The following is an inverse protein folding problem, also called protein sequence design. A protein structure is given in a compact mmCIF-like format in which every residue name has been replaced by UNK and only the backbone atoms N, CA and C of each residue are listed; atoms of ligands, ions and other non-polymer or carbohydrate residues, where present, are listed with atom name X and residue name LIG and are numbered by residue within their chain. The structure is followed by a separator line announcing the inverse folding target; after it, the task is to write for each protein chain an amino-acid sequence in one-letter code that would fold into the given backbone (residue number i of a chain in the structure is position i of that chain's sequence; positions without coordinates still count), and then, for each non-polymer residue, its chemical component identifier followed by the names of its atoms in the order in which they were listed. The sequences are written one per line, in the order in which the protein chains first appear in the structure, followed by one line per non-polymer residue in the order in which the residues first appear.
data_IF_305683157181
#
_entry.id   IF_305683157181
#
_cell.length_a   1.000
_cell.length_b   1.000
_cell.length_c   1.000
_cell.angle_alpha   90.00
_cell.angle_beta   90.00
_cell.angle_gamma   90.00
#
_symmetry.space_group_name_H-M   'P 1'
#
loop_
_entity.id
_entity.type
_entity.pdbx_description
1 polymer ?
#
# COMPACT_ATOMS: atom_id res chain seq x y z
N UNK A 1 38.35 -9.19 20.69
CA UNK A 1 37.90 -8.22 19.87
C UNK A 1 36.23 -8.84 20.34
N UNK A 2 35.78 -8.21 20.99
CA UNK A 2 33.83 -8.77 21.38
C UNK A 2 33.35 -7.08 20.89
N UNK A 3 32.20 -7.59 19.88
CA UNK A 3 31.02 -6.55 19.98
C UNK A 3 30.18 -7.33 19.23
N UNK A 4 28.98 -7.61 20.15
CA UNK A 4 27.50 -7.43 20.92
C UNK A 4 26.24 -7.65 19.65
N UNK A 5 24.95 -8.02 19.70
CA UNK A 5 24.81 -8.57 20.91
C UNK A 5 22.78 -9.09 20.75
N UNK A 6 22.78 -10.41 20.76
CA UNK A 6 21.41 -10.52 21.21
C UNK A 6 20.24 -10.37 20.48
N UNK A 7 19.87 -11.90 20.00
CA UNK A 7 19.07 -12.02 20.13
C UNK A 7 17.81 -12.03 20.92
N UNK A 8 16.49 -11.62 20.32
CA UNK A 8 15.11 -11.34 21.21
C UNK A 8 14.62 -12.96 21.30
N UNK A 9 14.00 -13.30 22.32
CA UNK A 9 12.92 -14.59 22.16
C UNK A 9 11.63 -14.65 21.60
N UNK A 10 11.42 -15.87 21.49
CA UNK A 10 10.08 -16.31 21.15
C UNK A 10 8.89 -15.94 22.24
N UNK A 11 8.35 -14.37 21.83
CA UNK A 11 6.47 -14.43 22.84
C UNK A 11 5.90 -14.88 21.31
N UNK A 12 5.02 -15.13 21.25
CA UNK A 12 3.79 -15.71 20.39
C UNK A 12 3.15 -14.53 21.07
N UNK A 13 2.95 -13.57 20.45
CA UNK A 13 1.56 -11.93 20.75
C UNK A 13 0.48 -12.35 19.71
N UNK A 14 -0.26 -13.34 19.92
CA UNK A 14 -1.81 -13.57 19.19
C UNK A 14 -2.09 -11.67 19.22
N UNK A 15 -1.85 -11.22 17.72
CA UNK A 15 -2.12 -9.90 17.98
C UNK A 15 -3.54 -9.12 16.75
N UNK A 16 -4.44 -9.24 17.72
CA UNK A 16 -5.61 -8.52 17.01
C UNK A 16 -5.19 -7.50 16.19
N UNK A 17 -5.35 -7.43 14.64
CA UNK A 17 -4.82 -6.72 13.80
C UNK A 17 -5.00 -5.61 13.53
N UNK A 18 -5.85 -4.99 14.42
CA UNK A 18 -7.02 -4.22 14.00
C UNK A 18 -6.43 -2.88 15.19
N UNK A 19 -5.81 -2.87 15.91
CA UNK A 19 -5.73 -1.67 16.97
C UNK A 19 -3.63 -1.25 16.64
N UNK A 20 -3.13 -2.31 15.97
CA UNK A 20 -1.47 -1.66 15.72
C UNK A 20 -1.61 -0.33 14.38
N UNK A 21 -2.63 -0.90 13.55
CA UNK A 21 -2.59 0.20 12.69
C UNK A 21 -2.72 1.32 12.92
N UNK A 22 -3.80 1.37 13.74
CA UNK A 22 -4.22 3.73 14.04
C UNK A 22 -3.25 3.91 14.88
N UNK A 23 -2.54 3.17 15.56
CA UNK A 23 -1.32 3.13 16.63
C UNK A 23 -0.01 3.75 15.88
N UNK A 24 -0.18 2.89 14.79
CA UNK A 24 1.06 3.55 13.48
C UNK A 24 0.74 4.74 12.77
N UNK A 25 -0.44 5.37 12.47
CA UNK A 25 -1.36 6.09 11.60
C UNK A 25 -1.20 7.15 12.77
N UNK A 26 -1.34 7.07 13.86
CA UNK A 26 -1.44 8.23 15.24
C UNK A 26 0.34 8.76 15.31
N UNK A 27 1.18 8.02 15.51
CA UNK A 27 2.68 8.53 15.08
C UNK A 27 3.26 9.33 14.14
N UNK A 28 2.46 8.57 12.71
CA UNK A 28 2.91 9.49 11.35
C UNK A 28 1.56 11.12 11.53
N UNK A 29 0.93 11.19 11.84
CA UNK A 29 0.19 12.64 12.49
C UNK A 29 1.12 13.25 12.98
N UNK A 30 2.00 13.12 14.29
CA UNK A 30 2.48 14.29 14.79
C UNK A 30 3.60 14.71 14.19
N UNK A 31 4.13 14.19 12.89
CA UNK A 31 4.86 14.81 12.06
C UNK A 31 5.37 15.68 10.88
N UNK A 32 3.27 15.39 10.65
CA UNK A 32 3.39 15.82 8.74
C UNK A 32 2.32 17.67 9.52
N UNK A 33 2.90 18.61 8.47
CA UNK A 33 1.85 19.52 8.22
C UNK A 33 0.20 19.33 7.85
N UNK A 34 -0.84 19.95 8.78
CA UNK A 34 -2.05 19.56 8.33
C UNK A 34 -2.77 19.42 7.08
N UNK A 35 -2.01 20.38 5.91
CA UNK A 35 -2.62 20.84 4.96
C UNK A 35 -2.70 19.57 4.14
N UNK A 36 -4.09 19.27 4.06
CA UNK A 36 -3.97 17.72 3.13
C UNK A 36 -4.48 18.47 1.36
N UNK A 37 -3.45 18.28 0.28
CA UNK A 37 -3.74 18.43 -0.59
C UNK A 37 -5.30 18.58 -1.24
N UNK A 38 -5.94 19.50 -1.71
CA UNK A 38 -7.12 19.88 -2.23
C UNK A 38 -7.84 18.50 -3.54
N UNK A 39 -6.51 18.49 -4.37
CA UNK A 39 -6.76 17.60 -5.19
C UNK A 39 -6.62 15.94 -4.62
N UNK A 40 -6.19 15.90 -3.60
CA UNK A 40 -6.39 14.37 -2.70
C UNK A 40 -7.64 14.18 -2.66
N UNK A 41 -8.40 15.11 -1.99
CA UNK A 41 -9.77 14.99 -1.35
C UNK A 41 -11.20 14.97 -2.27
N UNK A 42 -10.65 15.17 -3.54
CA UNK A 42 -11.21 15.41 -4.36
C UNK A 42 -11.37 13.76 -5.30
N UNK A 43 -10.22 13.30 -5.13
CA UNK A 43 -9.73 11.94 -5.21
C UNK A 43 -10.16 10.67 -4.60
N UNK A 44 -9.95 11.43 -3.20
CA UNK A 44 -10.47 10.22 -2.10
C UNK A 44 -11.81 9.88 -2.68
N UNK A 45 -12.91 11.01 -2.58
CA UNK A 45 -14.25 10.97 -2.58
C UNK A 45 -14.70 10.52 -3.72
N UNK A 46 -13.78 10.42 -5.23
CA UNK A 46 -14.15 9.53 -5.91
C UNK A 46 -14.23 8.17 -5.86
N UNK A 47 -12.83 7.87 -5.47
CA UNK A 47 -12.18 6.54 -4.58
C UNK A 47 -13.75 5.69 -3.87
N UNK A 48 -13.75 6.59 -2.86
CA UNK A 48 -14.89 6.27 -2.25
C UNK A 48 -16.05 5.60 -2.73
N UNK A 49 -16.41 6.45 -3.89
CA UNK A 49 -18.16 6.42 -4.50
C UNK A 49 -17.17 4.98 -5.64
N UNK A 50 -16.37 4.74 -6.30
CA UNK A 50 -16.05 3.41 -7.19
C UNK A 50 -15.93 2.36 -6.36
N UNK A 51 -15.51 2.37 -4.53
CA UNK A 51 -15.47 1.03 -4.24
C UNK A 51 -16.43 0.81 -3.47
N UNK A 52 -17.74 1.21 -3.11
CA UNK A 52 -18.84 1.46 -2.84
C UNK A 52 -19.58 0.22 -3.39
N UNK A 53 -18.90 -0.21 -4.72
CA UNK A 53 -19.50 -1.04 -5.77
C UNK A 53 -19.68 -2.42 -5.84
N UNK A 54 -19.24 -2.86 -4.35
CA UNK A 54 -19.06 -3.98 -3.90
C UNK A 54 -17.60 -4.95 -4.46
N UNK A 55 -16.76 -5.27 -5.80
CA UNK A 55 -16.61 -6.40 -5.65
C UNK A 55 -15.31 -6.24 -7.05
N UNK A 56 -14.75 -4.95 -7.04
CA UNK A 56 -13.50 -4.28 -7.54
C UNK A 56 -12.51 -4.37 -7.22
N UNK A 57 -11.39 -4.95 -7.92
CA UNK A 57 -10.00 -4.89 -7.33
C UNK A 57 -9.46 -3.80 -7.67
N UNK A 58 -8.17 -3.21 -6.87
CA UNK A 58 -7.58 -2.14 -7.25
C UNK A 58 -6.34 -2.03 -7.67
N UNK A 59 -5.48 -1.63 -8.79
CA UNK A 59 -3.80 -1.56 -9.17
C UNK A 59 -3.62 -0.17 -8.86
N UNK A 60 -2.33 -0.08 -8.53
CA UNK A 60 -1.37 1.18 -8.44
C UNK A 60 0.07 0.89 -8.81
N UNK A 61 0.15 1.48 -9.54
CA UNK A 61 1.62 1.69 -10.31
C UNK A 61 1.55 2.98 -9.96
N UNK A 62 3.09 2.99 -9.51
CA UNK A 62 4.35 3.86 -8.69
C UNK A 62 5.64 4.26 -8.93
N UNK A 63 6.69 4.90 -8.89
CA UNK A 63 7.64 5.02 -9.23
C UNK A 63 8.61 4.70 -8.15
N UNK A 64 9.94 4.26 -7.88
CA UNK A 64 10.71 4.02 -7.15
C UNK A 64 12.58 4.38 -6.99
N UNK A 65 12.03 5.73 -8.46
CA UNK A 65 13.23 5.75 -8.91
C UNK A 65 13.16 5.36 -10.17
N UNK A 66 14.44 4.90 -10.49
CA UNK A 66 15.04 4.06 -11.89
C UNK A 66 13.58 3.08 -12.49
N UNK A 67 12.94 2.40 -11.47
CA UNK A 67 11.82 1.34 -11.68
C UNK A 67 10.76 1.85 -11.52
N UNK A 68 9.60 1.06 -12.07
CA UNK A 68 8.12 1.17 -11.87
C UNK A 68 7.88 0.08 -10.68
N UNK A 69 7.12 0.06 -10.51
CA UNK A 69 6.24 -0.54 -9.42
C UNK A 69 4.81 -1.17 -9.29
N UNK A 70 4.39 -2.37 -9.81
CA UNK A 70 2.94 -2.03 -10.03
C UNK A 70 2.04 -3.09 -8.91
N UNK A 71 1.63 -3.07 -8.28
CA UNK A 71 0.50 -3.88 -6.83
C UNK A 71 -0.62 -3.79 -7.42
N UNK A 72 -1.12 -4.89 -7.22
CA UNK A 72 -2.32 -5.37 -7.73
C UNK A 72 -3.24 -6.12 -6.68
N UNK A 73 -4.16 -6.79 -6.80
CA UNK A 73 -5.63 -7.21 -6.00
C UNK A 73 -5.50 -6.72 -4.50
N UNK A 74 -5.80 -5.04 -4.60
CA UNK A 74 -5.89 -4.66 -3.66
C UNK A 74 -7.71 -4.77 -3.66
N UNK A 75 -8.28 -4.35 -2.18
CA UNK A 75 -10.03 -4.55 -2.39
C UNK A 75 -10.20 -3.18 -1.56
N UNK A 76 -9.30 -2.85 -1.04
CA UNK A 76 -9.37 -1.13 -0.29
C UNK A 76 -8.74 -0.51 -0.34
N UNK A 77 -8.91 1.13 -0.60
CA UNK A 77 -7.71 1.87 -1.43
C UNK A 77 -8.11 3.35 -0.07
N UNK A 78 -7.81 3.53 0.85
CA UNK A 78 -7.73 5.07 1.59
C UNK A 78 -6.13 5.59 1.35
N UNK A 79 -6.58 7.07 1.64
CA UNK A 79 -5.45 8.12 1.70
C UNK A 79 -5.34 8.62 3.29
N UNK A 80 -3.96 8.72 3.95
CA UNK A 80 -3.99 9.17 5.40
C UNK A 80 -2.67 10.50 4.95
N UNK A 81 -2.85 11.53 4.95
CA UNK A 81 -2.27 12.40 4.54
C UNK A 81 -1.67 12.39 3.19
N UNK A 82 -0.57 12.07 2.93
CA UNK A 82 0.27 12.12 1.16
C UNK A 82 0.43 10.79 1.10
N UNK A 83 0.17 9.44 2.01
CA UNK A 83 -0.11 8.71 1.66
C UNK A 83 -1.37 7.39 1.06
N UNK A 84 -1.01 6.62 0.34
CA UNK A 84 -1.60 5.93 -0.02
C UNK A 84 -1.99 4.26 0.35
N UNK A 85 -2.68 3.91 1.34
CA UNK A 85 -2.80 2.52 1.53
C UNK A 85 -3.87 2.25 1.04
N UNK A 86 -2.76 0.32 0.51
CA UNK A 86 -3.91 -0.21 -0.09
C UNK A 86 -3.71 -1.83 0.43
N UNK A 87 -4.97 -2.18 0.83
CA UNK A 87 -5.19 -3.54 1.43
C UNK A 87 -6.02 -4.15 0.83
N UNK A 88 -5.74 -5.84 0.65
CA UNK A 88 -6.18 -6.90 0.18
C UNK A 88 -7.70 -7.26 0.80
N UNK A 89 -8.35 -8.18 0.41
CA UNK A 89 -9.85 -9.09 1.01
C UNK A 89 -8.95 -9.74 2.17
N UNK A 90 -9.89 -9.62 3.56
CA UNK A 90 -9.44 -10.43 4.30
C UNK A 90 -9.14 -11.91 4.06
N UNK A 91 -7.65 -12.41 4.40
CA UNK A 91 -7.54 -13.72 3.94
C UNK A 91 -6.32 -13.61 2.92
N UNK A 92 -6.47 -12.85 1.93
CA UNK A 92 -5.69 -12.50 0.19
C UNK A 92 -4.39 -11.43 0.47
N UNK A 93 -4.12 -11.54 -0.35
CA UNK A 93 -2.51 -10.93 -0.44
C UNK A 93 -2.79 -10.04 -1.72
N UNK A 94 -1.87 -9.20 -1.39
CA UNK A 94 -1.28 -7.75 -2.74
C UNK A 94 -0.32 -8.76 -3.84
N UNK A 95 -0.15 -8.46 -4.65
CA UNK A 95 1.19 -9.15 -5.61
C UNK A 95 1.68 -7.70 -5.97
N UNK A 96 2.71 -7.53 -5.80
CA UNK A 96 3.71 -6.27 -6.44
C UNK A 96 4.79 -6.97 -7.78
N UNK A 97 4.70 -6.21 -8.95
CA UNK A 97 5.52 -6.85 -10.13
C UNK A 97 6.67 -5.55 -10.07
N UNK A 98 7.86 -5.59 -10.08
CA UNK A 98 8.60 -4.68 -10.13
C UNK A 98 9.20 -4.98 -12.15
N UNK A 99 8.98 -3.92 -12.51
CA UNK A 99 9.00 -3.43 -14.15
C UNK A 99 10.06 -2.76 -13.98
N UNK A 100 11.23 -3.21 -14.61
CA UNK A 100 12.57 -2.75 -15.17
C UNK A 100 12.77 -2.85 -16.68
N UNK A 101 13.12 -1.66 -17.37
CA UNK A 101 13.61 -1.63 -19.09
C UNK A 101 12.14 -2.22 -19.62
N UNK A 102 10.99 -2.35 -19.21
CA UNK A 102 9.95 -2.39 -19.80
C UNK A 102 9.37 -4.36 -20.41
N UNK A 103 10.96 -4.99 -19.12
CA UNK A 103 10.47 -6.25 -18.21
C UNK A 103 9.62 -7.01 -16.43
N UNK A 104 9.31 -7.28 -16.81
CA UNK A 104 9.07 -8.21 -15.02
C UNK A 104 10.23 -8.49 -15.03
N UNK A 105 10.73 -7.67 -14.05
CA UNK A 105 12.40 -8.07 -13.13
C UNK A 105 12.02 -8.87 -11.90
N UNK A 106 10.85 -8.57 -11.01
CA UNK A 106 10.78 -9.25 -10.08
C UNK A 106 8.76 -9.37 -9.47
N UNK A 107 8.89 -10.30 -8.56
CA UNK A 107 7.63 -10.48 -8.04
C UNK A 107 7.47 -10.54 -7.08
N UNK A 108 7.12 -10.08 -6.26
CA UNK A 108 6.64 -10.09 -4.37
C UNK A 108 5.07 -10.40 -4.10
N UNK A 109 4.94 -10.99 -2.69
CA UNK A 109 3.70 -11.12 -2.58
C UNK A 109 3.62 -10.55 -0.93
N UNK A 110 2.84 -9.31 -0.30
CA UNK A 110 2.49 -8.70 0.67
C UNK A 110 1.08 -8.87 1.16
N UNK A 111 0.83 -8.63 2.57
CA UNK A 111 -0.75 -8.25 3.05
C UNK A 111 -0.83 -6.91 3.01
N UNK A 112 -0.19 -5.56 3.12
CA UNK A 112 -0.34 -4.45 3.12
C UNK A 112 0.59 -3.52 1.99
N UNK A 113 0.34 -2.21 1.58
CA UNK A 113 1.55 -1.73 0.99
C UNK A 113 0.82 -0.18 1.51
N UNK A 114 2.02 0.78 1.56
CA UNK A 114 2.15 2.56 1.93
C UNK A 114 2.84 2.77 1.28
N UNK A 115 2.31 3.98 0.22
CA UNK A 115 2.83 4.76 -0.96
C UNK A 115 2.71 5.66 -0.56
N UNK A 116 4.25 6.73 -0.82
CA UNK A 116 3.69 7.94 -0.99
C UNK A 116 2.86 8.50 -2.39
N UNK A 117 1.91 9.18 -1.75
CA UNK A 117 0.58 10.00 -3.03
C UNK A 117 1.60 10.37 -4.39
N UNK A 118 2.49 11.42 -3.95
CA UNK A 118 3.14 11.63 -5.10
C UNK A 118 4.41 11.03 -6.02
N UNK A 119 4.31 9.53 -5.18
CA UNK A 119 4.82 8.43 -6.49
C UNK A 119 3.88 8.06 -7.08
N UNK A 120 2.42 8.23 -7.02
CA UNK A 120 1.80 7.26 -7.62
C UNK A 120 1.79 7.81 -9.13
N UNK A 121 1.53 6.82 -10.26
CA UNK A 121 1.37 7.45 -11.62
C UNK A 121 -0.12 6.68 -12.04
N UNK A 122 -0.16 5.94 -11.42
CA UNK A 122 -2.11 5.13 -12.07
C UNK A 122 -2.74 4.60 -10.98
N UNK A 123 -3.89 4.82 -10.26
CA UNK A 123 -4.89 3.96 -10.08
C UNK A 123 -5.90 3.40 -10.89
N UNK A 124 -5.47 1.64 -11.03
CA UNK A 124 -6.53 1.39 -11.89
C UNK A 124 -7.74 0.46 -11.44
N UNK A 125 -8.58 0.29 -11.21
CA UNK A 125 -9.95 -0.43 -10.95
C UNK A 125 -10.16 -1.40 -12.39
N UNK A 126 -9.98 -2.59 -11.42
CA UNK A 126 -10.21 -4.21 -12.45
C UNK A 126 -9.23 -4.20 -13.54
N UNK A 127 -7.87 -4.17 -12.40
CA UNK A 127 -6.74 -4.31 -13.65
C UNK A 127 -6.28 -5.56 -14.01
N UNK A 128 -6.98 -6.06 -15.46
CA UNK A 128 -6.39 -7.12 -15.84
C UNK A 128 -4.82 -7.20 -15.56
N UNK A 129 -4.91 -9.19 -14.82
CA UNK A 129 -3.51 -9.92 -14.85
C UNK A 129 -2.94 -10.14 -15.91
N UNK A 130 -2.45 -9.67 -16.84
CA UNK A 130 -1.21 -10.05 -17.95
C UNK A 130 -0.36 -11.29 -17.01
N UNK A 131 -0.84 -12.30 -17.06
CA UNK A 131 -0.13 -13.45 -16.44
C UNK A 131 1.27 -13.86 -18.04
N UNK A 132 2.39 -12.92 -18.30
CA UNK A 132 3.37 -12.93 -18.77
C UNK A 132 4.37 -13.77 -18.02
#
# INVERSE_FOLDING_TARGET
MILFYQKIKKGAISMTEHTDLNTFFDKLKEGLPEQKDPSLEGLESALNKMQLNGDKKIGIEFECGDCCKKVINGAKLFFIFNFAVLLPEPGDCLFLKVISGGKIADRETMKKIIIPANRICSIEIDPEQEDS
#
